data_IF_097404370557
#
_entry.id   IF_097404370557
#
_cell.length_a   1.000
_cell.length_b   1.000
_cell.length_c   1.000
_cell.angle_alpha   90.00
_cell.angle_beta   90.00
_cell.angle_gamma   90.00
#
_symmetry.space_group_name_H-M   'P 1'
#
loop_
_entity.id
_entity.type
_entity.pdbx_description
1 polymer ?
#
# COMPACT_ATOMS: atom_id res chain seq x y z
N UNK A 1 -10.12 -40.38 6.04
CA UNK A 1 -9.19 -40.15 4.52
C UNK A 1 -8.32 -38.85 5.37
N UNK A 2 -7.00 -39.40 5.18
CA UNK A 2 -5.93 -38.33 5.82
C UNK A 2 -5.57 -37.15 5.15
N UNK A 3 -6.29 -36.38 4.87
CA UNK A 3 -5.78 -35.32 3.90
C UNK A 3 -4.35 -35.06 4.14
N UNK A 4 -3.54 -35.01 2.83
CA UNK A 4 -2.23 -34.50 2.81
C UNK A 4 -2.67 -33.69 3.16
N UNK A 5 -1.88 -32.33 4.03
CA UNK A 5 -1.98 -31.45 4.73
C UNK A 5 -0.76 -30.54 4.02
N UNK A 6 -0.67 -29.91 2.63
CA UNK A 6 0.42 -29.46 2.58
C UNK A 6 1.04 -28.70 2.77
N UNK A 7 1.95 -28.99 3.58
CA UNK A 7 2.92 -28.12 4.71
C UNK A 7 3.76 -27.41 3.35
N UNK A 8 3.45 -26.00 3.15
CA UNK A 8 3.85 -24.87 1.95
C UNK A 8 4.95 -24.17 2.98
N UNK A 9 6.16 -24.95 3.28
CA UNK A 9 7.42 -24.27 3.75
C UNK A 9 8.12 -23.24 2.84
N UNK A 10 7.63 -23.18 1.75
CA UNK A 10 7.34 -22.32 0.57
C UNK A 10 6.50 -20.93 1.36
N UNK A 11 5.68 -21.40 1.26
CA UNK A 11 4.48 -20.13 2.21
C UNK A 11 4.74 -19.06 3.06
N UNK A 12 5.80 -20.28 4.27
CA UNK A 12 5.59 -19.85 5.45
C UNK A 12 7.22 -18.87 4.72
N UNK A 13 8.24 -19.30 4.11
CA UNK A 13 9.25 -18.43 3.98
C UNK A 13 9.30 -17.23 2.88
N UNK A 14 8.20 -17.45 2.25
CA UNK A 14 7.66 -16.01 1.14
C UNK A 14 7.24 -14.94 2.70
N UNK A 15 5.83 -15.16 3.48
CA UNK A 15 5.75 -14.69 4.86
C UNK A 15 7.12 -14.01 5.79
N UNK A 16 7.92 -14.73 5.79
CA UNK A 16 9.16 -14.37 7.12
C UNK A 16 9.63 -13.71 6.28
N UNK A 17 10.01 -14.04 4.46
CA UNK A 17 11.21 -13.21 3.95
C UNK A 17 10.71 -11.31 3.76
N UNK A 18 8.88 -11.43 3.60
CA UNK A 18 8.06 -10.40 3.39
C UNK A 18 8.32 -9.54 4.72
N UNK A 19 8.61 -9.80 6.23
CA UNK A 19 8.54 -9.14 6.93
C UNK A 19 10.04 -9.05 7.13
N UNK A 20 10.81 -9.34 6.99
CA UNK A 20 12.14 -9.12 6.90
C UNK A 20 12.71 -7.65 6.38
N UNK A 21 12.13 -7.80 4.47
CA UNK A 21 12.11 -7.06 3.79
C UNK A 21 11.42 -6.22 4.13
N UNK A 22 10.52 -5.73 4.93
CA UNK A 22 9.34 -4.80 4.92
C UNK A 22 10.50 -3.83 6.07
N UNK A 23 11.46 -4.50 6.99
CA UNK A 23 12.08 -3.79 7.74
C UNK A 23 13.56 -3.28 7.30
N UNK A 24 13.80 -4.09 6.18
CA UNK A 24 15.12 -3.59 5.17
C UNK A 24 14.45 -2.62 4.85
N UNK A 25 13.95 -2.46 4.13
CA UNK A 25 13.50 -1.52 3.52
C UNK A 25 13.13 -0.14 4.27
N UNK A 26 11.95 -0.12 5.38
CA UNK A 26 12.00 0.87 6.25
C UNK A 26 13.41 1.33 6.45
N UNK A 27 14.22 0.69 6.67
CA UNK A 27 15.68 1.55 7.56
C UNK A 27 16.30 1.70 6.54
N UNK A 28 16.21 1.17 5.41
CA UNK A 28 16.68 1.76 4.04
C UNK A 28 16.35 3.13 4.14
N UNK A 29 15.02 3.75 3.87
CA UNK A 29 14.07 4.67 3.78
C UNK A 29 14.61 5.42 4.24
N UNK A 30 14.17 5.24 6.04
CA UNK A 30 14.82 5.93 7.17
C UNK A 30 15.97 6.86 7.30
N UNK A 31 17.23 6.09 6.93
CA UNK A 31 18.95 6.31 6.36
C UNK A 31 18.25 7.63 5.28
N UNK A 32 18.00 6.89 4.23
CA UNK A 32 17.78 8.36 2.79
C UNK A 32 17.61 9.14 3.93
N UNK A 33 16.17 9.45 4.54
CA UNK A 33 15.47 10.60 4.61
C UNK A 33 16.49 11.58 6.16
N UNK A 34 17.64 10.72 6.69
CA UNK A 34 18.48 11.26 7.97
C UNK A 34 19.22 11.70 7.26
N UNK A 35 19.92 11.05 5.92
CA UNK A 35 21.16 11.53 5.69
C UNK A 35 20.68 12.82 4.55
N UNK A 36 19.88 12.91 3.75
CA UNK A 36 19.18 14.23 2.96
C UNK A 36 19.87 15.39 3.70
N UNK A 37 20.47 16.22 3.32
CA UNK A 37 20.22 17.97 3.84
C UNK A 37 19.37 18.18 3.84
N UNK A 38 18.51 18.71 4.66
CA UNK A 38 17.25 19.84 4.76
C UNK A 38 17.50 20.82 3.87
N UNK A 39 16.86 20.84 2.38
CA UNK A 39 17.00 21.92 2.05
C UNK A 39 16.55 23.44 2.78
N UNK A 40 16.55 24.42 2.40
CA UNK A 40 16.41 25.75 3.06
C UNK A 40 14.84 25.79 2.40
N UNK A 41 13.83 25.17 1.68
CA UNK A 41 13.15 25.10 1.41
C UNK A 41 11.94 24.25 2.22
N UNK A 42 12.30 23.29 2.60
CA UNK A 42 11.66 22.60 3.59
C UNK A 42 11.52 23.04 5.04
N UNK A 43 9.89 23.16 4.86
CA UNK A 43 9.01 23.72 5.60
C UNK A 43 9.46 22.24 7.17
N UNK A 44 9.66 23.12 8.32
CA UNK A 44 9.65 22.06 9.16
C UNK A 44 8.43 21.32 9.65
N UNK A 45 6.92 22.28 9.56
CA UNK A 45 5.89 21.71 9.60
C UNK A 45 5.23 20.98 8.87
N UNK A 46 5.77 21.13 7.53
CA UNK A 46 5.51 19.96 6.45
C UNK A 46 6.24 18.38 6.69
N UNK A 47 7.42 18.98 6.93
CA UNK A 47 8.04 17.56 7.61
C UNK A 47 7.39 16.60 9.29
N UNK A 48 6.95 17.44 10.21
CA UNK A 48 6.23 16.83 11.52
C UNK A 48 5.02 16.72 10.78
N UNK A 49 4.47 16.86 9.81
CA UNK A 49 2.96 16.60 9.77
C UNK A 49 3.10 15.01 8.60
N UNK A 50 4.16 14.74 7.61
CA UNK A 50 4.42 13.31 7.26
C UNK A 50 4.91 12.46 8.25
N UNK A 51 5.90 13.27 8.92
CA UNK A 51 6.52 12.14 10.33
C UNK A 51 5.25 11.56 10.47
N UNK A 52 4.14 12.44 11.24
CA UNK A 52 2.75 11.75 12.04
C UNK A 52 2.20 11.18 11.51
N UNK A 53 2.04 11.45 9.68
CA UNK A 53 1.15 10.72 9.30
C UNK A 53 1.79 9.37 9.06
N UNK A 54 2.69 9.39 8.31
CA UNK A 54 3.68 7.89 8.21
C UNK A 54 3.52 7.40 9.77
N UNK A 55 3.72 7.87 11.04
CA UNK A 55 3.71 6.78 12.12
C UNK A 55 2.20 5.89 12.24
N UNK A 56 1.30 7.49 11.99
CA UNK A 56 -0.20 7.18 12.13
C UNK A 56 -0.29 5.70 11.55
N UNK A 57 -0.40 5.75 10.00
CA UNK A 57 -0.53 4.88 8.57
C UNK A 57 0.35 3.66 9.39
N UNK A 58 1.70 3.70 10.09
CA UNK A 58 2.23 2.34 10.34
C UNK A 58 1.40 1.65 11.65
N UNK A 59 1.26 2.75 12.37
CA UNK A 59 0.29 2.32 13.73
C UNK A 59 -1.09 1.10 13.41
N UNK A 60 -1.58 2.03 12.78
CA UNK A 60 -3.00 1.82 12.18
C UNK A 60 -2.69 0.66 11.67
N UNK A 61 -1.85 0.46 10.36
CA UNK A 61 -1.71 -0.97 9.70
C UNK A 61 -1.24 -2.29 10.77
N UNK A 62 -0.23 -1.84 11.90
CA UNK A 62 -0.12 -2.77 12.22
C UNK A 62 -0.89 -3.00 13.49
N UNK A 63 -1.73 -2.67 14.11
CA UNK A 63 -3.30 -3.32 14.73
C UNK A 63 -3.94 -3.91 13.64
N UNK A 64 -4.12 -3.50 12.65
CA UNK A 64 -5.00 -4.76 11.60
C UNK A 64 -4.48 -5.73 11.17
N UNK A 65 -3.01 -5.71 10.83
CA UNK A 65 -2.53 -6.84 10.16
C UNK A 65 -2.26 -7.65 11.18
N UNK A 66 -1.73 -7.08 12.46
CA UNK A 66 -2.01 -7.76 13.94
C UNK A 66 -3.06 -8.58 14.34
N UNK A 67 -4.03 -8.02 14.36
CA UNK A 67 -5.51 -8.35 14.56
C UNK A 67 -5.93 -9.83 13.21
N UNK A 68 -5.49 -9.46 11.88
CA UNK A 68 -5.29 -10.43 10.74
C UNK A 68 -4.55 -11.75 10.99
N UNK A 69 -3.54 -11.38 11.93
CA UNK A 69 -2.77 -12.86 12.29
C UNK A 69 -3.01 -13.32 13.25
N UNK A 70 -3.37 -12.92 14.44
CA UNK A 70 -4.17 -13.13 15.71
C UNK A 70 -5.17 -14.13 15.27
N UNK A 71 -6.31 -13.67 14.23
CA UNK A 71 -7.38 -13.89 13.89
C UNK A 71 -7.02 -15.39 13.06
N UNK A 72 -6.32 -15.04 12.40
CA UNK A 72 -5.55 -16.57 11.65
C UNK A 72 -5.04 -17.59 12.50
N UNK A 73 -4.30 -17.19 13.69
CA UNK A 73 -3.70 -18.27 14.33
C UNK A 73 -4.72 -19.06 14.97
N UNK A 74 -5.78 -17.95 15.77
CA UNK A 74 -6.74 -18.76 16.54
C UNK A 74 -7.60 -19.51 16.05
N UNK A 75 -8.01 -19.66 14.51
CA UNK A 75 -9.01 -20.76 13.46
C UNK A 75 -7.56 -21.82 13.80
N UNK A 76 -6.83 -21.69 13.18
CA UNK A 76 -5.88 -22.43 13.13
C UNK A 76 -5.32 -23.15 14.34
N UNK A 77 -5.70 -22.59 15.56
CA UNK A 77 -5.44 -23.39 16.67
C UNK A 77 -6.52 -24.30 16.50
N UNK A 78 -7.88 -23.64 16.80
CA UNK A 78 -9.23 -24.51 17.23
C UNK A 78 -9.35 -25.67 16.18
N UNK A 79 -8.96 -25.71 15.10
CA UNK A 79 -8.76 -26.47 14.23
C UNK A 79 -7.84 -27.79 14.30
N UNK A 80 -7.26 -27.39 14.94
CA UNK A 80 -6.28 -28.64 16.00
C UNK A 80 -6.17 -29.10 17.17
N UNK A 81 -7.31 -28.13 17.58
CA UNK A 81 -7.38 -28.57 19.28
C UNK A 81 -6.20 -28.31 19.95
N UNK A 82 -5.46 -27.39 19.27
CA UNK A 82 -4.12 -26.80 20.16
C UNK A 82 -4.67 -25.69 21.18
N UNK A 83 -4.06 -26.30 22.76
CA UNK A 83 -4.95 -25.11 23.49
C UNK A 83 -4.37 -23.91 23.42
N UNK A 84 -5.09 -22.77 23.56
CA UNK A 84 -4.09 -21.04 23.36
C UNK A 84 -4.08 -20.59 24.89
N UNK A 85 -3.00 -20.01 25.03
CA UNK A 85 -2.35 -19.75 26.09
C UNK A 85 -3.80 -18.53 26.70
N UNK A 86 -4.37 -18.70 28.24
CA UNK A 86 -5.72 -18.38 28.14
C UNK A 86 -5.05 -16.78 29.00
N UNK A 87 -3.72 -16.51 29.64
CA UNK A 87 -3.12 -15.68 29.82
C UNK A 87 -1.42 -15.16 29.91
N UNK A 88 -1.39 -13.88 29.49
CA UNK A 88 -0.12 -13.75 29.34
C UNK A 88 0.85 -13.80 30.57
N UNK A 89 0.62 -14.24 31.97
CA UNK A 89 1.14 -14.85 32.72
C UNK A 89 0.57 -15.41 33.80
N UNK A 90 0.96 -16.66 33.90
CA UNK A 90 0.48 -17.63 34.81
C UNK A 90 0.69 -18.94 34.12
N UNK A 91 0.19 -20.45 34.90
CA UNK A 91 0.90 -21.81 34.76
C UNK A 91 -0.13 -21.77 32.83
N UNK A 92 0.65 -22.34 32.54
CA UNK A 92 -0.21 -21.93 30.69
C UNK A 92 -0.12 -20.79 29.85
N UNK A 93 0.75 -19.71 30.08
CA UNK A 93 0.58 -18.40 29.39
C UNK A 93 1.80 -18.29 28.42
N UNK A 94 1.76 -17.24 28.05
CA UNK A 94 2.72 -16.52 26.66
C UNK A 94 4.53 -16.69 27.13
N UNK A 95 4.83 -15.79 28.94
CA UNK A 95 5.63 -14.98 29.08
C UNK A 95 6.06 -16.34 30.49
N UNK A 96 6.89 -17.54 30.59
CA UNK A 96 7.64 -17.90 31.68
C UNK A 96 7.40 -19.21 31.97
N UNK A 97 7.67 -20.01 33.09
CA UNK A 97 8.16 -21.36 33.40
C UNK A 97 6.86 -22.20 32.92
N UNK A 98 5.68 -21.45 32.83
CA UNK A 98 4.52 -22.52 32.38
C UNK A 98 4.19 -22.45 31.13
N UNK A 99 5.07 -21.97 29.99
CA UNK A 99 4.87 -21.47 28.76
C UNK A 99 4.59 -22.77 27.66
N UNK A 100 3.22 -22.33 27.12
CA UNK A 100 2.88 -22.74 26.17
C UNK A 100 3.76 -22.79 24.79
N UNK A 101 4.30 -23.48 24.52
CA UNK A 101 4.93 -22.88 23.07
C UNK A 101 4.13 -22.42 22.05
N UNK A 102 4.08 -21.30 21.30
CA UNK A 102 3.22 -20.67 20.07
C UNK A 102 4.06 -21.39 19.04
N UNK A 103 3.07 -22.41 18.16
CA UNK A 103 3.20 -23.45 17.34
C UNK A 103 3.68 -22.29 15.69
N UNK A 104 3.80 -21.12 16.24
CA UNK A 104 4.30 -20.02 14.88
C UNK A 104 4.72 -20.42 13.45
N UNK A 105 6.00 -20.99 13.85
CA UNK A 105 6.45 -22.23 12.33
C UNK A 105 5.38 -23.10 11.71
N UNK A 106 4.94 -23.55 12.85
CA UNK A 106 4.30 -24.63 12.21
C UNK A 106 2.85 -24.05 11.61
N UNK A 107 1.77 -23.13 12.06
CA UNK A 107 1.33 -22.01 11.93
C UNK A 107 1.52 -21.82 10.39
N UNK A 108 2.50 -21.08 10.23
CA UNK A 108 2.62 -19.92 9.19
C UNK A 108 3.07 -21.21 8.03
N UNK A 109 3.40 -22.57 8.40
CA UNK A 109 3.59 -23.30 7.13
C UNK A 109 2.28 -24.48 6.83
N UNK A 110 1.33 -23.97 7.84
CA UNK A 110 -0.15 -25.20 7.70
C UNK A 110 -1.19 -24.13 7.16
N UNK A 111 -0.78 -23.07 7.59
CA UNK A 111 -2.31 -22.05 7.43
C UNK A 111 -2.40 -21.20 6.07
N UNK A 112 -3.75 -20.84 5.69
CA UNK A 112 -4.23 -20.48 4.39
C UNK A 112 -4.49 -18.92 4.52
N UNK A 113 -3.41 -18.49 5.59
CA UNK A 113 -3.64 -17.45 5.76
C UNK A 113 -3.77 -16.37 4.89
N UNK A 114 -2.37 -16.33 3.66
CA UNK A 114 -2.54 -15.32 2.29
C UNK A 114 -3.99 -15.67 1.67
N UNK A 115 -4.55 -16.68 1.47
CA UNK A 115 -5.69 -17.25 0.80
C UNK A 115 -7.25 -16.55 1.27
N UNK A 116 -7.18 -16.49 2.61
CA UNK A 116 -8.22 -16.15 3.11
C UNK A 116 -8.01 -14.70 3.77
N UNK A 117 -7.08 -14.28 3.51
CA UNK A 117 -6.73 -12.78 3.47
C UNK A 117 -7.20 -12.08 2.01
N UNK A 118 -7.20 -13.02 1.00
CA UNK A 118 -7.10 -12.13 -0.65
C UNK A 118 -8.38 -12.49 -0.47
N UNK A 119 -9.23 -13.72 -0.43
CA UNK A 119 -10.72 -14.11 -0.15
C UNK A 119 -11.73 -13.39 0.48
N UNK A 120 -11.02 -12.71 1.83
CA UNK A 120 -11.81 -11.53 2.68
C UNK A 120 -11.77 -10.30 2.20
N UNK A 121 -10.83 -9.94 1.44
CA UNK A 121 -10.83 -8.74 0.26
C UNK A 121 -12.12 -8.72 -0.66
N UNK A 122 -12.37 -9.44 -1.09
CA UNK A 122 -12.91 -9.75 -2.44
C UNK A 122 -14.50 -10.41 -2.24
N UNK A 123 -14.42 -10.75 -0.49
CA UNK A 123 -16.03 -11.28 -0.32
C UNK A 123 -16.59 -10.32 -0.34
N UNK A 124 -17.98 -10.17 -0.82
CA UNK A 124 -18.86 -8.81 -1.24
C UNK A 124 -18.59 -7.50 -1.40
N UNK A 125 -19.46 -6.86 -2.16
CA UNK A 125 -19.09 -5.40 -2.70
C UNK A 125 -19.35 -4.58 -1.81
N UNK A 126 -19.25 -4.39 -0.63
CA UNK A 126 -19.50 -3.65 0.27
C UNK A 126 -17.77 -3.73 1.14
N UNK A 127 -16.97 -4.91 1.01
CA UNK A 127 -15.96 -4.60 1.25
C UNK A 127 -15.08 -4.45 0.27
N UNK A 128 -15.39 -4.91 -1.07
CA UNK A 128 -14.41 -4.99 -2.64
C UNK A 128 -14.20 -3.42 -2.82
N UNK A 129 -15.05 -2.62 -2.37
CA UNK A 129 -15.10 -0.95 -2.62
C UNK A 129 -13.76 -0.95 -2.44
N UNK A 130 -13.58 -0.42 -0.71
CA UNK A 130 -12.30 -0.39 -0.33
C UNK A 130 -11.21 -1.23 -0.68
N UNK A 131 -11.28 -2.41 -0.52
CA UNK A 131 -9.79 -2.95 -1.26
C UNK A 131 -9.67 -2.53 -2.71
N UNK A 132 -10.92 -2.27 -3.44
CA UNK A 132 -10.41 -1.74 -5.01
C UNK A 132 -9.92 -0.50 -4.24
N UNK A 133 -10.38 0.56 -3.70
CA UNK A 133 -10.08 1.40 -3.97
C UNK A 133 -8.14 2.23 -3.36
N UNK A 134 -8.04 1.08 -2.32
CA UNK A 134 -6.87 0.86 -1.82
C UNK A 134 -5.59 0.91 -3.19
N UNK A 135 -5.98 -0.76 -3.94
CA UNK A 135 -5.27 -1.06 -4.57
C UNK A 135 -5.12 -0.08 -5.86
N UNK A 136 -6.11 0.63 -6.36
CA UNK A 136 -6.03 1.37 -7.23
C UNK A 136 -5.47 2.92 -7.05
N UNK A 137 -5.59 3.30 -5.57
CA UNK A 137 -4.60 4.09 -4.89
C UNK A 137 -3.21 3.65 -5.16
N UNK A 138 -2.66 2.34 -4.92
CA UNK A 138 -1.26 1.96 -4.68
C UNK A 138 -0.74 2.49 -6.22
N UNK A 139 -1.64 1.67 -7.62
CA UNK A 139 -1.28 1.73 -8.64
C UNK A 139 -0.63 3.52 -8.84
N UNK A 140 -1.55 4.50 -8.31
CA UNK A 140 -1.29 5.65 -9.06
C UNK A 140 -0.18 6.62 -7.81
N UNK A 141 0.02 6.09 -6.87
CA UNK A 141 1.04 6.25 -6.18
C UNK A 141 1.99 5.92 -6.23
N UNK A 142 2.53 4.74 -6.51
CA UNK A 142 3.90 3.43 -7.30
C UNK A 142 3.98 4.68 -8.34
N UNK A 143 2.87 5.04 -9.42
CA UNK A 143 3.34 6.55 -10.58
C UNK A 143 3.69 7.24 -10.25
N UNK A 144 3.39 8.12 -9.25
CA UNK A 144 3.92 9.19 -8.22
C UNK A 144 5.35 9.11 -8.38
N UNK A 145 5.41 7.98 -7.32
CA UNK A 145 6.91 7.85 -6.43
C UNK A 145 7.93 7.32 -7.51
N UNK A 146 7.69 6.88 -8.65
CA UNK A 146 8.34 6.31 -9.50
C UNK A 146 8.66 7.72 -10.42
N UNK A 147 7.66 8.39 -10.77
CA UNK A 147 8.02 9.79 -11.53
C UNK A 147 8.66 10.72 -10.31
N UNK A 148 8.07 11.11 -9.35
CA UNK A 148 8.73 12.57 -8.77
C UNK A 148 10.48 11.69 -8.11
N UNK A 149 10.20 10.62 -7.66
CA UNK A 149 11.58 10.10 -7.04
C UNK A 149 12.74 10.16 -8.23
N UNK A 150 12.77 9.96 -9.60
CA UNK A 150 13.38 9.78 -10.79
C UNK A 150 13.83 11.35 -10.71
N UNK A 151 12.68 12.36 -10.57
CA UNK A 151 13.10 13.86 -11.08
C UNK A 151 14.16 14.52 -10.37
N UNK A 152 13.56 13.93 -8.94
CA UNK A 152 14.21 14.62 -7.00
C UNK A 152 15.74 13.55 -7.54
N UNK A 153 15.99 12.60 -7.79
CA UNK A 153 17.24 11.44 -7.61
C UNK A 153 17.03 11.24 -6.38
N UNK A 154 16.15 10.56 -5.62
CA UNK A 154 15.60 10.18 -4.74
C UNK A 154 16.96 9.13 -4.60
N UNK A 155 17.85 9.04 -3.54
CA UNK A 155 18.62 7.86 -3.66
C UNK A 155 17.91 6.06 -2.59
N UNK A 156 18.47 5.59 -3.20
CA UNK A 156 18.16 4.06 -2.99
C UNK A 156 15.73 3.94 -3.40
N UNK A 157 15.47 4.42 -4.11
CA UNK A 157 14.09 4.81 -4.71
C UNK A 157 13.46 3.19 -4.57
N UNK A 158 14.33 2.36 -5.29
CA UNK A 158 13.88 0.75 -5.12
C UNK A 158 13.51 0.56 -4.08
N UNK A 159 14.18 1.26 -2.43
CA UNK A 159 13.07 0.48 -1.59
C UNK A 159 12.13 1.39 -1.33
N UNK A 160 11.95 2.62 -1.41
CA UNK A 160 10.77 3.27 -1.38
C UNK A 160 9.57 2.51 -2.00
N UNK A 161 9.73 2.21 -3.26
CA UNK A 161 9.13 1.18 -4.20
C UNK A 161 8.55 0.06 -3.81
N UNK A 162 9.91 -1.00 -3.43
CA UNK A 162 9.85 -1.96 -2.79
C UNK A 162 8.87 -2.12 -1.38
N UNK A 163 8.80 -1.07 -0.82
CA UNK A 163 8.29 -0.46 0.67
C UNK A 163 6.83 -0.49 -0.17
N UNK A 164 6.28 0.10 -0.93
CA UNK A 164 4.92 0.10 -1.38
C UNK A 164 4.60 -1.18 -1.83
N UNK A 165 5.66 -1.66 -2.69
CA UNK A 165 4.63 -3.29 -2.69
C UNK A 165 4.29 -4.43 -1.29
N UNK A 166 5.21 -4.05 -0.27
CA UNK A 166 4.97 -5.29 1.26
C UNK A 166 4.43 -4.46 1.80
N UNK A 167 4.17 -2.78 2.15
CA UNK A 167 4.03 -2.41 3.26
C UNK A 167 2.23 -1.59 2.88
N UNK A 168 1.72 -0.90 3.58
CA UNK A 168 0.63 0.04 3.09
C UNK A 168 1.56 1.08 2.18
N UNK A 169 0.54 1.17 0.96
CA UNK A 169 0.98 2.60 0.28
C UNK A 169 1.15 4.12 0.86
N UNK A 170 0.36 4.13 1.81
CA UNK A 170 -0.04 5.57 2.84
C UNK A 170 1.52 5.60 3.44
N UNK A 171 2.03 4.80 3.89
CA UNK A 171 3.37 4.80 4.97
C UNK A 171 4.64 4.97 3.64
N UNK A 172 4.29 4.24 2.88
CA UNK A 172 5.22 4.53 1.83
C UNK A 172 5.45 5.64 0.85
N UNK A 173 4.36 6.09 0.77
CA UNK A 173 4.03 7.34 0.50
C UNK A 173 4.49 8.58 1.52
N UNK A 174 4.20 8.45 2.68
CA UNK A 174 4.25 9.51 3.83
C UNK A 174 6.32 9.57 4.12
N UNK A 175 6.73 8.41 3.89
CA UNK A 175 8.10 8.55 3.59
C UNK A 175 8.81 9.05 2.77
N UNK A 176 8.56 9.25 1.50
CA UNK A 176 8.70 9.38 0.38
C UNK A 176 8.84 11.03 0.53
N UNK A 177 7.50 11.30 0.48
CA UNK A 177 7.00 12.89 0.62
C UNK A 177 8.01 13.35 1.44
N UNK A 178 8.70 12.69 2.92
CA UNK A 178 10.32 13.31 3.69
C UNK A 178 11.36 13.02 2.83
N UNK A 179 11.17 11.81 2.23
CA UNK A 179 12.13 12.27 1.26
C UNK A 179 12.85 13.26 0.19
N UNK A 180 11.47 13.86 -0.36
CA UNK A 180 11.29 14.81 -1.38
C UNK A 180 11.73 16.25 -1.16
N UNK A 181 11.12 16.37 0.11
CA UNK A 181 11.49 17.49 0.76
C UNK A 181 12.44 17.66 1.08
N UNK A 182 13.51 16.72 1.63
CA UNK A 182 14.73 16.74 1.86
C UNK A 182 15.55 17.38 0.32
N UNK A 183 15.65 16.40 -0.50
CA UNK A 183 16.33 15.94 -1.86
C UNK A 183 16.09 18.26 -2.79
N UNK A 184 16.97 18.72 -2.93
CA UNK A 184 17.22 19.81 -4.01
C UNK A 184 16.69 19.97 -5.20
N UNK A 185 15.75 20.90 -5.74
CA UNK A 185 14.85 20.87 -6.84
C UNK A 185 15.66 21.01 -8.20
N UNK A 186 17.06 20.35 -8.75
CA UNK A 186 17.82 20.06 -9.61
C UNK A 186 16.72 18.90 -9.87
N UNK A 187 15.66 19.56 -10.94
CA UNK A 187 14.98 18.41 -11.42
C UNK A 187 15.96 17.78 -12.59
N UNK A 188 15.51 16.62 -12.70
CA UNK A 188 16.13 15.62 -14.02
C UNK A 188 14.57 15.31 -14.56
N UNK A 189 15.24 15.50 -16.25
CA UNK A 189 14.01 15.11 -16.56
C UNK A 189 14.03 13.33 -17.27
N UNK A 190 14.80 12.59 -16.50
CA UNK A 190 14.42 11.47 -16.33
C UNK A 190 12.66 10.85 -15.98
N UNK A 191 12.46 9.78 -16.44
CA UNK A 191 10.89 9.42 -16.52
C UNK A 191 11.15 7.76 -16.62
N UNK A 192 10.83 7.43 -15.61
CA UNK A 192 10.56 5.42 -15.68
C UNK A 192 9.29 4.93 -16.56
N UNK A 193 10.25 4.14 -17.81
CA UNK A 193 9.49 3.19 -18.71
C UNK A 193 9.10 4.32 -20.26
N UNK A 194 8.52 3.39 -21.13
CA UNK A 194 7.67 3.90 -22.00
C UNK A 194 6.61 4.25 -21.86
N UNK A 195 6.03 5.14 -22.06
CA UNK A 195 4.46 5.13 -22.77
C UNK A 195 3.38 3.82 -23.08
N UNK A 196 4.31 2.85 -23.66
CA UNK A 196 3.83 1.71 -24.17
C UNK A 196 3.71 0.82 -22.53
N UNK A 197 5.06 0.76 -21.92
CA UNK A 197 5.13 -0.28 -21.12
C UNK A 197 3.94 0.52 -19.93
N UNK A 198 3.95 1.66 -19.40
CA UNK A 198 3.06 2.63 -18.61
C UNK A 198 1.43 2.06 -19.08
N UNK A 199 1.12 1.90 -20.01
CA UNK A 199 -0.26 1.69 -21.26
C UNK A 199 -0.72 0.26 -20.49
N UNK A 200 0.30 -0.52 -20.91
CA UNK A 200 0.16 -2.00 -21.05
C UNK A 200 0.33 -2.59 -19.49
N UNK A 201 1.38 -2.24 -18.83
CA UNK A 201 1.19 -2.40 -16.91
C UNK A 201 -0.03 -1.79 -16.29
N UNK A 202 -0.58 -0.74 -16.70
CA UNK A 202 -1.81 -0.10 -16.50
C UNK A 202 -3.34 -0.83 -16.62
N UNK A 203 -3.48 -1.28 -18.29
CA UNK A 203 -4.09 -1.98 -18.60
C UNK A 203 -4.37 -3.09 -18.23
N UNK A 204 -3.22 -4.35 -17.71
CA UNK A 204 -3.30 -5.57 -17.36
C UNK A 204 -3.83 -5.55 -15.58
N UNK A 205 -2.99 -4.63 -15.03
CA UNK A 205 -3.45 -3.99 -13.54
C UNK A 205 -4.94 -3.55 -13.45
N UNK A 206 -5.59 -3.09 -14.30
CA UNK A 206 -7.16 -2.65 -14.27
C UNK A 206 -7.37 -4.02 -14.62
N UNK A 207 -7.68 -4.99 -15.80
CA UNK A 207 -7.59 -6.32 -15.70
C UNK A 207 -7.32 -7.07 -14.50
N UNK A 208 -6.34 -6.83 -14.09
CA UNK A 208 -6.69 -8.00 -12.63
C UNK A 208 -7.26 -6.82 -11.38
N UNK A 209 -7.63 -5.94 -10.94
CA UNK A 209 -8.62 -5.36 -10.27
C UNK A 209 -10.17 -5.94 -10.70
N UNK A 210 -10.80 -5.95 -12.07
CA UNK A 210 -11.67 -6.33 -12.73
C UNK A 210 -12.13 -7.67 -12.25
N UNK A 211 -10.92 -8.76 -12.58
CA UNK A 211 -11.19 -10.31 -12.42
C UNK A 211 -11.04 -10.64 -10.97
N UNK A 212 -10.68 -10.25 -10.19
CA UNK A 212 -10.22 -10.26 -8.56
C UNK A 212 -11.43 -10.81 -8.13
N UNK A 213 -12.60 -10.44 -8.43
CA UNK A 213 -13.60 -10.60 -6.92
C UNK A 213 -14.19 -12.00 -7.39
N UNK A 214 -13.69 -12.57 -8.90
CA UNK A 214 -14.42 -13.86 -9.62
C UNK A 214 -13.45 -14.68 -8.98
N UNK A 215 -12.10 -14.41 -8.85
CA UNK A 215 -10.84 -15.54 -9.18
C UNK A 215 -10.99 -16.31 -8.14
N UNK A 216 -11.99 -16.16 -6.85
CA UNK A 216 -12.03 -17.11 -5.65
C UNK A 216 -10.57 -18.22 -5.18
N UNK A 217 -10.11 -19.04 -5.52
CA UNK A 217 -9.06 -19.44 -4.83
C UNK A 217 -8.08 -19.06 -5.56
N UNK A 218 -7.91 -18.79 -7.07
CA UNK A 218 -6.86 -17.95 -8.09
C UNK A 218 -6.73 -16.94 -7.65
N UNK A 219 -7.22 -16.32 -6.34
CA UNK A 219 -7.00 -14.53 -5.94
C UNK A 219 -5.46 -14.65 -5.34
N UNK A 220 -5.22 -15.25 -5.11
CA UNK A 220 -3.59 -14.92 -4.65
C UNK A 220 -2.44 -14.79 -6.09
N UNK A 221 -2.78 -15.67 -7.09
CA UNK A 221 -1.81 -15.47 -8.23
C UNK A 221 -2.54 -14.21 -9.46
N UNK A 222 -3.40 -13.44 -9.08
CA UNK A 222 -4.35 -12.05 -9.56
C UNK A 222 -3.43 -11.36 -8.49
N UNK A 223 -3.22 -11.53 -7.82
CA UNK A 223 -2.44 -10.63 -6.65
C UNK A 223 -1.17 -10.03 -7.21
N UNK A 224 -0.20 -11.58 -7.23
CA UNK A 224 1.01 -11.87 -7.80
C UNK A 224 1.02 -10.67 -9.10
N UNK A 225 0.52 -10.95 -10.29
CA UNK A 225 0.37 -10.95 -11.16
C UNK A 225 0.40 -8.97 -10.84
N UNK A 226 -0.83 -8.45 -10.47
CA UNK A 226 -1.16 -7.07 -10.44
C UNK A 226 0.37 -6.58 -9.69
N UNK A 227 1.06 -7.21 -8.79
CA UNK A 227 2.51 -6.67 -7.98
C UNK A 227 3.33 -6.57 -8.63
N UNK A 228 3.94 -7.47 -9.90
CA UNK A 228 4.70 -8.03 -10.64
C UNK A 228 3.96 -6.41 -12.10
N UNK A 229 2.87 -6.54 -12.80
CA UNK A 229 2.98 -5.82 -13.30
C UNK A 229 3.23 -3.85 -12.67
N UNK A 230 3.08 -3.44 -11.11
CA UNK A 230 3.42 -2.27 -11.12
C UNK A 230 4.77 -2.07 -10.65
N UNK A 231 5.71 -3.55 -10.93
CA UNK A 231 7.21 -3.16 -11.06
C UNK A 231 7.83 -2.93 -12.24
N UNK A 232 7.03 -2.98 -13.02
CA UNK A 232 7.63 -3.26 -14.30
C UNK A 232 8.05 -1.79 -14.90
N UNK A 233 7.11 -0.81 -14.64
CA UNK A 233 7.32 0.65 -15.19
C UNK A 233 8.86 0.80 -14.97
N UNK A 234 9.12 0.91 -13.01
CA UNK A 234 10.38 0.98 -12.51
C UNK A 234 11.71 0.57 -12.99
N UNK A 235 11.30 -0.86 -13.70
CA UNK A 235 12.94 -1.69 -13.78
C UNK A 235 12.93 -1.13 -15.34
N UNK A 236 12.59 -0.58 -15.98
CA UNK A 236 12.00 -0.63 -17.48
C UNK A 236 12.59 1.35 -17.41
N UNK A 237 14.58 1.04 -17.53
CA UNK A 237 15.14 2.84 -18.06
C UNK A 237 15.24 3.55 -19.10
N UNK A 238 14.06 3.72 -19.26
CA UNK A 238 14.43 4.55 -21.26
C UNK A 238 15.78 5.79 -20.08
N UNK A 239 16.90 5.70 -21.09
CA UNK A 239 17.81 6.30 -21.00
C UNK A 239 17.61 7.56 -22.21
N UNK A 240 17.62 8.70 -21.51
CA UNK A 240 16.80 9.92 -21.66
C UNK A 240 18.28 10.70 -22.45
N UNK A 241 17.98 10.05 -24.12
CA UNK A 241 19.11 10.95 -25.30
C UNK A 241 18.54 12.69 -25.22
N UNK A 242 19.40 13.76 -24.98
CA UNK A 242 19.85 14.88 -24.39
C UNK A 242 18.09 15.76 -25.75
N UNK A 243 18.04 15.07 -26.71
CA UNK A 243 16.81 15.50 -27.55
C UNK A 243 15.48 14.99 -27.12
N UNK A 244 14.60 15.41 -27.01
CA UNK A 244 13.62 15.24 -27.78
C UNK A 244 12.20 15.91 -26.77
N UNK A 245 10.73 16.16 -27.63
CA UNK A 245 9.45 16.66 -27.46
C UNK A 245 8.60 15.06 -26.43
N UNK A 246 9.37 14.03 -26.66
CA UNK A 246 8.74 12.49 -26.34
C UNK A 246 7.86 12.69 -24.52
N UNK A 247 8.61 14.00 -23.79
CA UNK A 247 8.12 13.70 -22.41
C UNK A 247 7.09 13.75 -22.16
N UNK A 248 6.08 14.63 -22.87
CA UNK A 248 5.33 15.44 -22.85
C UNK A 248 4.11 13.79 -23.22
N UNK A 249 4.82 13.20 -24.27
CA UNK A 249 3.83 11.87 -24.26
C UNK A 249 3.39 10.96 -23.42
N UNK A 250 4.78 10.86 -22.72
CA UNK A 250 5.22 9.65 -21.27
C UNK A 250 4.07 10.53 -20.25
N UNK A 251 3.71 11.83 -19.90
CA UNK A 251 3.64 12.22 -18.74
C UNK A 251 1.68 12.15 -18.60
N UNK A 252 1.40 12.20 -20.45
CA UNK A 252 0.09 12.25 -20.88
C UNK A 252 -0.58 10.92 -20.27
N UNK A 253 0.23 10.13 -21.32
CA UNK A 253 0.34 8.44 -20.79
C UNK A 253 -0.43 8.49 -19.81
N UNK A 254 0.99 8.51 -18.39
CA UNK A 254 0.56 8.15 -17.10
C UNK A 254 -0.51 8.50 -16.81
N UNK A 255 -0.89 9.96 -17.06
CA UNK A 255 -2.02 10.81 -16.34
C UNK A 255 -3.30 10.22 -16.69
N UNK A 256 -3.05 9.54 -18.12
CA UNK A 256 -4.85 9.30 -18.97
C UNK A 256 -5.30 7.97 -17.96
N UNK A 257 -4.05 6.98 -17.63
CA UNK A 257 -3.76 5.91 -17.44
C UNK A 257 -4.76 5.43 -16.16
N UNK A 258 -4.07 6.71 -15.03
CA UNK A 258 -4.32 7.05 -13.90
C UNK A 258 -5.72 7.42 -13.88
N UNK A 259 -6.19 8.50 -14.41
CA UNK A 259 -7.47 8.79 -14.71
C UNK A 259 -8.46 7.73 -14.72
N UNK A 260 -8.14 6.42 -16.02
CA UNK A 260 -8.86 5.50 -16.26
C UNK A 260 -8.74 4.45 -15.30
N UNK A 261 -7.58 4.33 -14.09
CA UNK A 261 -7.86 3.60 -13.35
C UNK A 261 -8.61 4.45 -12.19
N UNK A 262 -8.90 5.60 -11.85
CA UNK A 262 -9.61 5.98 -11.04
C UNK A 262 -11.02 6.17 -11.05
N UNK A 263 -10.85 6.54 -12.48
CA UNK A 263 -12.27 6.35 -13.15
C UNK A 263 -13.49 5.15 -12.82
N UNK A 264 -12.44 4.23 -13.32
CA UNK A 264 -13.21 2.96 -13.15
C UNK A 264 -13.77 2.33 -11.60
N UNK A 265 -12.96 2.85 -11.03
CA UNK A 265 -13.27 2.37 -9.57
C UNK A 265 -13.93 2.95 -8.75
N UNK A 266 -13.63 4.41 -9.51
CA UNK A 266 -15.27 5.36 -9.16
C UNK A 266 -16.23 4.80 -9.44
N UNK A 267 -16.59 3.93 -10.93
CA UNK A 267 -18.15 3.70 -11.35
C UNK A 267 -18.65 2.45 -10.21
N UNK A 268 -16.89 1.67 -9.97
CA UNK A 268 -17.51 0.27 -9.75
C UNK A 268 -18.19 0.97 -7.97
N UNK A 269 -17.61 1.73 -7.43
CA UNK A 269 -17.48 2.16 -5.87
C UNK A 269 -19.61 2.68 -5.82
N UNK A 270 -19.55 3.93 -7.20
CA UNK A 270 -21.15 3.89 -7.59
C UNK A 270 -21.91 2.76 -7.42
N UNK A 271 -21.51 2.06 -8.37
CA UNK A 271 -22.48 0.94 -8.55
C UNK A 271 -22.67 0.56 -7.32
N UNK A 272 -21.83 0.00 -6.50
CA UNK A 272 -22.09 -0.51 -5.21
C UNK A 272 -23.20 0.25 -3.82
N UNK A 273 -22.48 1.45 -4.38
CA UNK A 273 -23.11 2.34 -3.00
C UNK A 273 -24.50 2.78 -4.00
N UNK A 274 -24.68 2.91 -5.07
CA UNK A 274 -25.87 3.46 -5.40
C UNK A 274 -26.40 1.77 -5.93
N UNK A 275 -26.94 0.71 -5.72
CA UNK A 275 -28.06 -0.17 -6.00
C UNK A 275 -29.03 0.66 -6.91
N UNK A 276 -29.70 -0.32 -8.09
CA UNK A 276 -30.79 0.59 -8.99
C UNK A 276 -31.85 0.07 -8.12
N UNK A 277 -31.98 0.20 -6.48
CA UNK A 277 -32.91 0.19 -5.61
C UNK A 277 -33.81 2.33 -5.65
N UNK A 278 -34.02 2.56 -6.83
CA UNK A 278 -34.58 3.65 -7.07
C UNK A 278 -34.50 4.86 -5.84
N UNK A 279 -33.48 4.72 -4.86
CA UNK A 279 -33.09 5.68 -3.84
C UNK A 279 -31.41 6.79 -4.65
N UNK A 280 -32.11 8.01 -5.01
CA UNK A 280 -31.04 9.05 -5.38
C UNK A 280 -29.52 9.01 -4.51
N UNK A 281 -29.73 8.95 -3.46
CA UNK A 281 -28.67 8.78 -2.30
C UNK A 281 -27.99 7.52 -2.40
N UNK A 282 -26.39 8.11 -2.26
CA UNK A 282 -25.60 6.86 -2.06
C UNK A 282 -25.59 5.91 -0.55
N UNK A 283 -25.86 4.55 -0.51
CA UNK A 283 -25.96 3.88 0.78
C UNK A 283 -24.81 4.04 1.34
N UNK A 284 -24.41 5.04 1.85
CA UNK A 284 -22.64 5.51 2.56
C UNK A 284 -22.80 4.46 3.79
N UNK A 285 -23.59 4.13 4.47
CA UNK A 285 -23.93 3.12 5.35
C UNK A 285 -23.54 1.52 5.51
N UNK A 286 -23.65 1.50 4.27
CA UNK A 286 -23.61 -0.02 3.65
C UNK A 286 -22.16 -0.10 3.34
N UNK A 287 -21.42 1.25 2.67
CA UNK A 287 -19.77 0.80 2.46
C UNK A 287 -18.93 1.49 3.66
N UNK A 288 -19.06 2.34 4.83
CA UNK A 288 -18.63 1.95 6.11
C UNK A 288 -19.07 0.72 6.79
N UNK A 289 -20.38 0.41 6.59
CA UNK A 289 -20.25 -1.67 7.40
C UNK A 289 -19.44 -1.99 6.83
N UNK A 290 -18.79 -2.27 5.83
CA UNK A 290 -17.84 -2.94 4.91
C UNK A 290 -16.38 -2.86 5.50
N UNK A 291 -16.04 -1.21 5.82
CA UNK A 291 -14.69 -0.86 6.14
C UNK A 291 -14.22 -1.74 7.80
N UNK A 292 -14.90 -1.35 8.39
CA UNK A 292 -15.32 -2.35 9.81
C UNK A 292 -16.06 -3.67 9.92
N UNK A 293 -15.89 -4.44 9.07
CA UNK A 293 -16.27 -5.35 9.10
C UNK A 293 -15.16 -6.65 8.84
N UNK A 294 -14.31 -6.37 8.46
CA UNK A 294 -13.21 -7.39 8.70
C UNK A 294 -11.67 -7.14 8.92
N UNK A 295 -11.12 -7.09 9.61
CA UNK A 295 -9.80 -6.12 9.64
C UNK A 295 -8.67 -6.81 8.60
N UNK A 296 -8.83 -7.08 7.46
CA UNK A 296 -8.15 -7.31 6.70
C UNK A 296 -9.01 -6.23 5.41
N UNK A 297 -10.11 -5.93 5.56
CA UNK A 297 -10.32 -4.93 4.92
C UNK A 297 -10.06 -3.58 5.74
N UNK A 298 -10.37 -3.21 6.99
CA UNK A 298 -10.05 -1.70 7.66
C UNK A 298 -8.56 -1.94 7.20
N UNK A 299 -7.38 -2.45 7.15
CA UNK A 299 -6.08 -2.12 7.04
C UNK A 299 -6.13 -1.81 5.64
N UNK A 300 -6.80 -2.09 4.23
CA UNK A 300 -6.65 -1.16 3.33
C UNK A 300 -7.49 -0.46 3.48
N UNK A 301 -8.59 0.16 3.97
CA UNK A 301 -9.59 1.11 3.64
C UNK A 301 -8.78 2.20 4.40
N UNK A 302 -8.55 2.18 5.43
CA UNK A 302 -7.69 2.89 6.57
C UNK A 302 -6.54 3.59 5.85
N UNK A 303 -5.95 2.86 5.43
CA UNK A 303 -4.34 3.35 4.38
C UNK A 303 -5.10 4.18 3.27
N UNK A 304 -6.05 3.62 2.71
CA UNK A 304 -6.69 4.49 1.67
C UNK A 304 -7.31 5.81 2.24
N UNK A 305 -7.80 6.11 3.22
CA UNK A 305 -8.38 7.26 3.61
C UNK A 305 -7.07 8.01 4.04
N UNK A 306 -5.69 7.45 4.52
CA UNK A 306 -4.58 8.02 5.48
C UNK A 306 -3.98 8.44 3.77
N UNK A 307 -3.54 7.73 3.28
CA UNK A 307 -3.13 8.05 1.90
C UNK A 307 -3.85 8.95 1.18
N UNK A 308 -4.98 9.04 0.78
CA UNK A 308 -5.86 10.61 0.54
C UNK A 308 -5.82 11.81 1.41
N UNK A 309 -5.45 11.43 2.16
CA UNK A 309 -5.55 12.76 3.48
C UNK A 309 -3.96 13.06 2.76
N UNK A 310 -2.95 11.91 2.95
CA UNK A 310 -1.43 12.46 3.07
C UNK A 310 -1.38 13.58 1.95
N UNK A 311 -2.02 12.77 0.24
CA UNK A 311 -1.92 13.11 -0.93
C UNK A 311 -2.58 14.65 -1.07
N UNK A 312 -4.01 14.95 -0.13
CA UNK A 312 -4.58 16.26 -0.22
C UNK A 312 -3.37 17.22 0.39
N UNK A 313 -2.59 16.75 2.30
CA UNK A 313 -1.67 17.50 2.31
C UNK A 313 -0.99 18.02 1.36
N UNK A 314 -0.17 16.79 0.50
CA UNK A 314 0.40 17.04 -0.13
C UNK A 314 0.44 18.04 -1.35
N UNK A 315 -0.52 18.17 -2.06
CA UNK A 315 -0.94 19.07 -3.24
C UNK A 315 -1.08 20.38 -2.32
N UNK A 316 -1.92 20.70 -1.00
CA UNK A 316 -1.63 21.89 -0.50
C UNK A 316 -0.22 22.72 -0.20
N UNK A 317 0.59 21.52 0.22
CA UNK A 317 1.54 21.90 1.05
C UNK A 317 2.95 22.06 -0.35
N UNK A 318 2.69 21.75 -1.22
CA UNK A 318 3.86 22.02 -2.71
C UNK A 318 3.75 23.20 -3.40
N UNK A 319 5.23 23.80 -2.91
CA UNK A 319 5.57 24.90 -3.62
C UNK A 319 5.46 24.81 -4.82
N UNK A 320 5.44 24.29 -5.49
CA UNK A 320 4.98 23.80 -7.23
C UNK A 320 4.05 24.48 -7.30
N UNK A 321 2.53 24.13 -6.54
CA UNK A 321 1.33 24.31 -7.22
C UNK A 321 0.88 25.62 -6.68
N UNK A 322 1.67 25.98 -5.83
CA UNK A 322 1.41 27.28 -4.91
C UNK A 322 0.16 27.87 -4.58
N UNK A 323 -0.27 26.52 -3.83
CA UNK A 323 -1.44 26.97 -3.13
C UNK A 323 -0.93 27.15 -1.22
N UNK A 324 -0.81 28.49 -0.91
CA UNK A 324 -1.39 29.26 0.25
C UNK A 324 -1.10 29.03 1.65
N UNK A 325 -0.71 27.55 2.21
CA UNK A 325 -0.83 27.03 3.27
C UNK A 325 0.74 27.36 4.47
N UNK A 326 2.07 27.66 3.85
CA UNK A 326 3.14 27.96 4.49
C UNK A 326 4.13 29.08 3.76
N UNK A 327 3.72 29.81 3.25
CA UNK A 327 4.41 31.18 3.75
C UNK A 327 4.76 31.82 4.47
N UNK A 328 6.13 31.34 4.76
CA UNK A 328 6.95 31.82 5.97
C UNK A 328 6.34 33.24 6.13
N UNK A 329 5.97 33.73 6.97
CA UNK A 329 5.67 35.34 7.63
C UNK A 329 7.01 36.16 7.20
N UNK A 330 6.98 37.03 6.27
CA UNK A 330 7.87 37.87 5.95
C UNK A 330 7.57 38.88 7.11
N UNK A 331 8.67 38.93 8.50
CA UNK A 331 8.70 39.93 9.32
C UNK A 331 9.65 40.73 8.38
N UNK A 332 9.03 41.88 7.99
CA UNK A 332 9.56 43.12 7.27
C UNK A 332 10.75 43.68 8.71
N UNK A 333 11.36 43.84 8.23
CA UNK A 333 12.65 44.59 8.91
C UNK A 333 12.59 45.72 7.97
#
# INVERSE_FOLDING_TARGET
>A
MADDSYSSVLGASVFWSYIVAALAFTAICINVIRTTTPTNLSSPRARLLFSILATFSFCTLSYHMLNVLILSYRTWSQSRSIPLPDYFIGPGCLIGNGRQPLSLWEWSKTSTLFQEFGIALTLGSDRWVWANASLAMTFTRVAFMCTRGWQAKVPHLWAFIGLAEILPISFAQNLMYLALLGTSTKQDRAIPGTPTIWLFSGLGYLACLLFAPSAGQQIIYVILIARILLAIPFLTRTASNARQPKQSKIRGAISAINALVILVVAVQALLVVSPFSGHFLPDIDNALRGLDSHPAVSALGYDFLIGSLSSACWTLADPVTGTLLLKPDKIKN
#
